data_IF_413092306293
#
_entry.id   IF_413092306293
#
_cell.length_a   1.000
_cell.length_b   1.000
_cell.length_c   1.000
_cell.angle_alpha   90.00
_cell.angle_beta   90.00
_cell.angle_gamma   90.00
#
_symmetry.space_group_name_H-M   'P 1'
#
loop_
_entity.id
_entity.type
_entity.pdbx_description
1 polymer ?
#
# COMPACT_ATOMS: atom_id res chain seq x y z
N UNK A 1 -10.20 8.04 -6.54
CA UNK A 1 -8.73 8.09 -5.89
C UNK A 1 -8.59 7.65 -4.67
N UNK A 2 -7.57 6.86 -4.64
CA UNK A 2 -7.32 6.30 -3.15
C UNK A 2 -7.69 6.97 -1.67
N UNK A 3 -8.81 6.49 -1.23
CA UNK A 3 -8.98 7.49 0.45
C UNK A 3 -8.36 6.67 1.78
N UNK A 4 -7.88 7.83 2.97
CA UNK A 4 -7.45 6.76 4.17
C UNK A 4 -8.19 5.78 4.57
N UNK A 5 -7.71 5.17 5.04
CA UNK A 5 -8.61 3.46 4.73
C UNK A 5 -8.81 3.02 4.04
N UNK A 6 -8.97 2.82 3.19
CA UNK A 6 -9.25 2.19 2.00
C UNK A 6 -8.34 0.62 1.93
N UNK A 7 -8.67 -0.24 1.40
CA UNK A 7 -7.77 -1.40 1.04
C UNK A 7 -7.74 -1.49 -0.33
N UNK A 8 -6.73 -1.40 -0.79
CA UNK A 8 -6.44 -1.31 -2.14
C UNK A 8 -5.02 -2.65 -3.24
N UNK A 9 -5.96 -3.28 -4.11
CA UNK A 9 -4.67 -4.44 -4.33
C UNK A 9 -3.86 -3.29 -5.29
N UNK A 10 -3.01 -3.82 -5.13
CA UNK A 10 -1.53 -2.82 -6.12
C UNK A 10 -0.14 -3.67 -6.36
N UNK A 11 0.49 -3.57 -7.74
CA UNK A 11 1.57 -4.09 -7.63
C UNK A 11 2.79 -3.90 -6.76
N UNK A 12 3.49 -4.37 -6.01
CA UNK A 12 5.05 -4.12 -5.64
C UNK A 12 6.43 -4.70 -6.84
N UNK A 13 5.94 -4.55 -7.74
CA UNK A 13 7.20 -5.26 -8.74
C UNK A 13 7.53 -3.98 -9.58
N UNK A 14 8.63 -3.71 -9.88
CA UNK A 14 9.87 -4.21 -9.30
C UNK A 14 10.41 -4.11 -7.84
N UNK A 15 10.37 -5.21 -7.07
CA UNK A 15 11.52 -4.89 -5.52
C UNK A 15 12.53 -5.42 -5.52
N UNK A 16 13.41 -4.10 -4.84
CA UNK A 16 14.23 -4.22 -4.08
C UNK A 16 14.93 -5.64 -3.60
N UNK A 17 15.43 -6.11 -3.33
CA UNK A 17 15.85 -6.73 -2.27
C UNK A 17 14.88 -7.96 -1.71
N UNK A 18 14.49 -7.34 0.13
CA UNK A 18 13.81 -7.78 1.15
C UNK A 18 12.57 -6.96 1.11
N UNK A 19 12.43 -5.98 -0.05
CA UNK A 19 11.35 -5.71 0.07
C UNK A 19 9.82 -6.43 -0.42
N UNK A 20 8.53 -5.69 0.03
CA UNK A 20 7.43 -6.73 0.18
C UNK A 20 7.50 -6.51 -1.83
N UNK A 21 6.72 -7.36 -1.83
CA UNK A 21 7.05 -7.95 -3.30
C UNK A 21 5.44 -8.68 -3.78
N UNK A 22 5.39 -8.92 -5.36
CA UNK A 22 4.18 -8.90 -6.18
C UNK A 22 2.42 -7.77 -5.76
N UNK A 23 1.40 -8.50 -6.19
CA UNK A 23 0.29 -8.02 -6.30
C UNK A 23 -0.29 -8.37 -4.53
N UNK A 24 -0.08 -7.12 -3.85
CA UNK A 24 -0.29 -7.35 -2.24
C UNK A 24 -1.91 -6.49 -2.04
N UNK A 25 -2.27 -6.87 -1.03
CA UNK A 25 -3.46 -5.76 -0.03
C UNK A 25 -2.82 -4.87 0.27
N UNK A 26 -3.10 -3.19 0.64
CA UNK A 26 -2.65 -2.28 1.23
C UNK A 26 -3.39 -1.00 1.58
N UNK A 27 -3.35 -0.77 2.60
CA UNK A 27 -3.81 0.13 3.20
C UNK A 27 -3.59 2.12 3.28
N UNK A 28 -4.15 2.58 2.50
CA UNK A 28 -3.89 3.72 2.04
C UNK A 28 -4.05 4.70 3.83
N UNK A 29 -2.81 5.18 3.91
CA UNK A 29 -2.37 5.95 5.20
C UNK A 29 -2.83 7.26 4.72
N UNK A 30 -2.16 7.74 3.43
CA UNK A 30 -2.18 9.38 3.16
C UNK A 30 -3.45 9.72 3.23
N UNK A 31 -3.68 11.20 3.39
CA UNK A 31 -5.21 12.29 3.11
C UNK A 31 -5.26 12.00 1.54
N UNK A 32 -6.68 12.48 1.39
CA UNK A 32 -7.02 12.33 0.52
C UNK A 32 -6.45 13.80 -1.02
N UNK A 33 -6.79 14.95 0.20
CA UNK A 33 -5.83 15.91 0.17
C UNK A 33 -4.32 15.70 -0.68
N UNK A 34 -3.68 15.53 0.11
CA UNK A 34 -2.40 15.10 -0.52
C UNK A 34 -2.58 13.79 -1.52
N UNK A 35 -3.55 13.10 -1.89
CA UNK A 35 -3.42 11.53 -3.26
C UNK A 35 -3.90 12.55 -4.02
N UNK A 36 -5.09 13.72 -4.30
CA UNK A 36 -5.54 14.38 -5.11
C UNK A 36 -4.21 15.26 -5.82
N UNK A 37 -3.93 16.23 -4.86
CA UNK A 37 -2.40 16.96 -5.14
C UNK A 37 -1.12 16.39 -6.27
N UNK A 38 -1.27 15.52 -5.59
CA UNK A 38 0.34 14.78 -5.77
C UNK A 38 0.05 13.95 -6.92
N UNK A 39 -0.70 12.89 -6.74
CA UNK A 39 -1.71 11.96 -7.53
C UNK A 39 -0.52 10.71 -7.18
N UNK A 40 -0.41 10.35 -5.62
CA UNK A 40 0.24 9.40 -5.33
C UNK A 40 -0.31 9.22 -4.14
N UNK A 41 -0.48 8.01 -3.73
CA UNK A 41 -0.87 7.30 -2.28
C UNK A 41 0.15 6.72 -1.59
N UNK A 42 0.64 7.31 -0.09
CA UNK A 42 1.19 6.33 0.74
C UNK A 42 0.27 5.34 1.30
N UNK A 43 1.35 4.39 1.11
CA UNK A 43 0.18 2.85 1.51
C UNK A 43 1.01 1.94 2.60
N UNK A 44 0.56 1.54 3.45
CA UNK A 44 0.76 0.18 4.00
C UNK A 44 0.61 -0.93 3.63
N UNK A 45 1.90 -2.13 2.92
CA UNK A 45 1.42 -3.36 2.57
C UNK A 45 0.94 -4.51 3.50
N UNK A 46 -0.47 -5.45 3.44
CA UNK A 46 -0.49 -6.11 4.23
C UNK A 46 -0.39 -7.56 4.04
N UNK A 47 0.24 -8.35 4.95
CA UNK A 47 1.27 -9.47 4.67
C UNK A 47 -0.43 -10.94 5.21
N UNK A 48 -0.45 -11.77 4.83
CA UNK A 48 -1.32 -12.99 5.10
C UNK A 48 -0.69 -13.71 5.95
N UNK A 49 0.75 -13.60 6.03
CA UNK A 49 0.99 -14.67 7.17
C UNK A 49 1.06 -14.14 8.48
N UNK A 50 0.22 -14.57 9.04
CA UNK A 50 0.08 -14.50 10.80
C UNK A 50 1.59 -14.67 11.40
N UNK A 51 1.92 -13.84 11.64
CA UNK A 51 3.17 -14.46 12.80
C UNK A 51 2.66 -13.85 14.03
N UNK A 52 2.71 -14.85 14.99
CA UNK A 52 2.59 -15.00 16.02
C UNK A 52 3.94 -14.86 16.69
N UNK A 53 3.15 -13.33 17.60
CA UNK A 53 4.80 -12.85 18.50
C UNK A 53 4.66 -13.72 19.46
#
# INVERSE_FOLDING_TARGET
MPQRGNIILISFYPQSAREQAGHRPSLVISRIKYNRLVKLALVCPINSNTIYL
#
